data_IF_574110785938
#
_entry.id   IF_574110785938
#
_cell.length_a   1.000
_cell.length_b   1.000
_cell.length_c   1.000
_cell.angle_alpha   90.00
_cell.angle_beta   90.00
_cell.angle_gamma   90.00
#
_symmetry.space_group_name_H-M   'P 1'
#
loop_
_entity.id
_entity.type
_entity.pdbx_description
1 polymer ?
#
# COMPACT_ATOMS: atom_id res chain seq x y z
N UNK A 1 24.33 -21.68 4.01
CA UNK A 1 23.20 -21.70 3.97
C UNK A 1 22.61 -23.02 3.22
N UNK A 2 21.71 -23.53 4.19
CA UNK A 2 21.05 -24.79 4.05
C UNK A 2 20.78 -25.24 2.55
N UNK A 3 20.45 -26.53 2.18
CA UNK A 3 19.91 -26.19 0.72
C UNK A 3 17.92 -26.23 0.88
N UNK A 4 17.83 -26.65 2.25
CA UNK A 4 16.26 -26.27 2.57
C UNK A 4 16.04 -24.70 2.14
N UNK A 5 16.83 -23.91 3.21
CA UNK A 5 17.05 -22.70 2.35
C UNK A 5 16.98 -21.83 0.81
N UNK A 6 17.86 -22.50 0.09
CA UNK A 6 17.97 -22.35 -1.37
C UNK A 6 16.51 -22.82 -2.10
N UNK A 7 16.34 -24.07 -1.27
CA UNK A 7 14.99 -24.47 -1.94
C UNK A 7 13.52 -23.57 -1.69
N UNK A 8 13.99 -23.18 -0.74
CA UNK A 8 12.80 -21.89 -0.29
C UNK A 8 12.62 -20.86 -1.13
N UNK A 9 13.80 -20.12 -0.94
CA UNK A 9 13.87 -19.09 -1.77
C UNK A 9 13.95 -19.30 -3.07
N UNK A 10 14.22 -20.59 -3.73
CA UNK A 10 13.96 -20.42 -5.49
C UNK A 10 12.44 -20.77 -5.65
N UNK A 11 11.17 -21.57 -4.13
CA UNK A 11 10.30 -21.60 -4.70
C UNK A 11 9.39 -20.79 -4.65
N UNK A 12 10.17 -19.35 -3.76
CA UNK A 12 9.91 -17.55 -3.47
C UNK A 12 9.12 -17.01 -4.84
N UNK A 13 10.78 -17.61 -4.85
CA UNK A 13 11.29 -16.68 -6.86
C UNK A 13 10.40 -17.22 -7.78
N UNK A 14 10.00 -18.36 -7.66
CA UNK A 14 9.16 -19.54 -8.65
C UNK A 14 7.24 -19.13 -8.47
N UNK A 15 7.24 -19.13 -7.56
CA UNK A 15 5.60 -18.68 -6.99
C UNK A 15 5.04 -17.31 -6.18
N UNK A 16 6.28 -16.42 -6.52
CA UNK A 16 5.70 -15.51 -6.64
C UNK A 16 5.53 -14.42 -4.85
N UNK A 17 5.66 -13.34 -5.11
CA UNK A 17 6.03 -12.48 -3.11
C UNK A 17 4.55 -13.22 -2.94
N UNK A 18 4.92 -13.41 -1.18
CA UNK A 18 3.56 -13.40 -0.74
C UNK A 18 2.73 -12.42 -0.30
N UNK A 19 1.79 -12.95 0.14
CA UNK A 19 0.48 -11.69 0.23
C UNK A 19 1.06 -10.70 1.34
N UNK A 20 1.91 -11.07 2.28
CA UNK A 20 2.32 -10.01 3.66
C UNK A 20 3.47 -9.80 3.47
N UNK A 21 3.84 -9.89 2.00
CA UNK A 21 5.61 -9.02 1.56
C UNK A 21 5.51 -7.81 2.65
N UNK A 22 6.51 -7.32 3.01
CA UNK A 22 7.49 -6.28 3.31
C UNK A 22 7.95 -5.79 1.85
N UNK A 23 7.28 -4.26 1.99
CA UNK A 23 8.20 -3.81 0.89
C UNK A 23 8.09 -2.14 1.42
N UNK A 24 8.83 -1.32 2.02
CA UNK A 24 9.59 0.00 2.33
C UNK A 24 10.55 0.35 1.99
N UNK A 25 11.30 1.39 2.44
CA UNK A 25 12.34 2.23 2.17
C UNK A 25 13.67 1.44 2.18
N UNK A 26 13.88 0.38 3.17
CA UNK A 26 15.00 -0.52 3.11
C UNK A 26 14.48 -2.14 2.66
N UNK A 27 13.65 -2.58 1.96
CA UNK A 27 13.17 -3.75 1.53
C UNK A 27 12.72 -3.33 0.04
N UNK A 28 13.43 -3.59 -0.89
CA UNK A 28 12.71 -3.80 -1.68
C UNK A 28 12.70 -4.78 -2.99
N UNK A 29 11.66 -4.91 -3.71
CA UNK A 29 11.35 -5.86 -4.85
C UNK A 29 12.80 -5.85 -5.99
N UNK A 30 13.31 -7.00 -6.17
CA UNK A 30 14.16 -7.14 -7.61
C UNK A 30 13.81 -6.42 -8.95
N UNK A 31 14.37 -6.22 -9.47
CA UNK A 31 13.73 -5.52 -10.90
C UNK A 31 13.48 -6.46 -12.02
N UNK A 32 13.65 -7.16 -11.63
CA UNK A 32 12.75 -8.66 -12.53
C UNK A 32 11.18 -9.19 -12.01
N UNK A 33 10.95 -8.80 -10.58
CA UNK A 33 10.13 -9.33 -10.34
C UNK A 33 8.78 -8.26 -10.70
N UNK A 34 7.92 -8.79 -11.82
CA UNK A 34 7.03 -8.04 -13.01
C UNK A 34 5.80 -9.02 -13.02
N UNK A 35 4.69 -9.14 -11.75
CA UNK A 35 3.63 -9.96 -11.35
C UNK A 35 2.69 -9.81 -12.59
N UNK A 36 2.64 -8.45 -13.09
CA UNK A 36 0.79 -7.87 -13.26
C UNK A 36 0.15 -7.65 -11.89
N UNK A 37 -1.24 -7.21 -12.35
CA UNK A 37 -1.75 -7.20 -10.96
C UNK A 37 -2.37 -8.50 -10.94
N UNK A 38 -2.40 -8.92 -9.51
CA UNK A 38 -2.85 -10.08 -9.30
C UNK A 38 -4.28 -10.43 -9.25
N UNK A 39 -4.20 -11.32 -9.79
CA UNK A 39 -5.87 -12.31 -10.07
C UNK A 39 -6.84 -11.94 -8.87
N UNK A 40 -6.51 -12.46 -7.84
CA UNK A 40 -6.56 -12.27 -6.47
C UNK A 40 -7.40 -10.72 -5.69
N UNK A 41 -6.41 -10.28 -5.87
CA UNK A 41 -6.51 -8.67 -6.00
C UNK A 41 -7.24 -7.98 -6.89
N UNK A 42 -7.63 -8.06 -8.11
CA UNK A 42 -8.95 -8.15 -8.86
C UNK A 42 -9.83 -8.16 -8.37
N UNK A 43 -10.28 -9.75 -8.34
CA UNK A 43 -11.42 -10.41 -7.50
C UNK A 43 -11.50 -9.89 -6.49
N UNK A 44 -10.84 -9.09 -5.38
CA UNK A 44 -11.28 -8.85 -4.33
C UNK A 44 -11.79 -6.89 -4.50
N UNK A 45 -10.91 -6.26 -5.46
CA UNK A 45 -11.37 -5.23 -5.75
C UNK A 45 -13.04 -4.86 -6.78
N UNK A 46 -13.52 -5.75 -7.36
CA UNK A 46 -14.04 -6.04 -7.50
C UNK A 46 -15.87 -5.59 -6.72
N UNK A 47 -15.15 -7.13 -5.91
CA UNK A 47 -16.03 -7.01 -4.79
C UNK A 47 -16.57 -6.06 -3.50
N UNK A 48 -15.33 -5.17 -3.72
CA UNK A 48 -15.38 -4.41 -2.96
C UNK A 48 -15.86 -3.03 -3.38
N UNK A 49 -15.62 -2.33 -4.86
CA UNK A 49 -16.49 -2.13 -5.56
C UNK A 49 -18.01 -2.20 -5.77
N UNK A 50 -18.39 -3.21 -6.38
CA UNK A 50 -19.70 -3.65 -6.17
C UNK A 50 -20.17 -3.46 -4.59
N UNK A 51 -19.86 -3.66 -3.88
CA UNK A 51 -20.27 -3.30 -2.17
C UNK A 51 -20.39 -1.58 -2.30
N UNK A 52 -19.72 -1.11 -1.96
CA UNK A 52 -19.49 0.41 -2.03
C UNK A 52 -20.59 1.06 -2.87
N UNK A 53 -20.39 0.43 -4.33
CA UNK A 53 -21.72 1.30 -4.74
C UNK A 53 -23.20 0.92 -4.64
N UNK A 54 -23.65 -0.70 -3.92
CA UNK A 54 -24.60 -0.61 -2.96
C UNK A 54 -25.26 0.32 -2.30
N UNK A 55 -24.31 1.12 -1.53
CA UNK A 55 -23.98 2.00 -0.16
C UNK A 55 -24.19 3.62 -1.37
N UNK A 56 -24.10 3.70 -2.65
CA UNK A 56 -24.06 4.80 -3.02
C UNK A 56 -22.23 5.40 -3.00
N UNK A 57 -21.31 4.76 -2.91
CA UNK A 57 -20.01 4.90 -2.96
C UNK A 57 -19.40 4.50 -4.10
N UNK A 58 -19.19 5.71 -5.05
CA UNK A 58 -18.39 5.38 -6.47
C UNK A 58 -16.75 5.50 -6.14
N UNK A 59 -16.26 4.48 -6.86
CA UNK A 59 -15.06 4.63 -6.56
C UNK A 59 -13.94 3.62 -8.19
N UNK A 60 -13.00 4.24 -8.57
CA UNK A 60 -12.06 4.03 -9.52
C UNK A 60 -11.10 3.86 -8.79
N UNK A 61 -10.03 2.48 -10.07
CA UNK A 61 -8.81 2.48 -9.72
C UNK A 61 -8.30 3.61 -10.37
N UNK A 62 -6.96 4.27 -9.49
CA UNK A 62 -6.42 5.84 -10.44
C UNK A 62 -5.33 4.83 -10.52
N UNK A 63 -4.32 4.46 -10.04
CA UNK A 63 -3.68 3.63 -10.10
C UNK A 63 -2.98 2.11 -9.62
N UNK A 64 -2.78 1.04 -10.28
CA UNK A 64 -2.43 -0.06 -9.95
C UNK A 64 -1.63 -0.72 -10.05
N UNK A 65 -1.30 -1.56 -10.37
CA UNK A 65 0.48 -2.38 -10.85
C UNK A 65 1.12 -2.00 -11.45
N UNK A 66 2.19 -1.45 -10.72
CA UNK A 66 3.13 -0.47 -11.39
C UNK A 66 4.82 -1.20 -11.63
N UNK A 67 5.06 -1.81 -13.09
CA UNK A 67 6.21 -2.41 -12.59
C UNK A 67 7.82 -1.59 -12.48
N UNK A 68 8.50 -2.49 -12.26
CA UNK A 68 9.98 -1.94 -11.85
C UNK A 68 10.11 -0.56 -12.72
N UNK A 69 9.96 -0.45 -14.13
CA UNK A 69 10.55 -0.05 -14.82
C UNK A 69 9.54 1.45 -15.06
N UNK A 70 8.57 1.33 -14.83
CA UNK A 70 7.41 2.26 -14.98
C UNK A 70 7.45 3.48 -13.61
N UNK A 71 8.07 2.66 -12.47
CA UNK A 71 8.23 3.25 -11.03
C UNK A 71 9.10 4.23 -11.91
N UNK A 72 10.66 3.83 -12.79
CA UNK A 72 11.26 4.57 -12.07
C UNK A 72 11.23 5.81 -13.14
N UNK A 73 9.82 5.95 -13.96
CA UNK A 73 9.40 6.77 -14.88
C UNK A 73 8.61 7.86 -13.98
N UNK A 74 8.24 7.48 -12.73
CA UNK A 74 7.23 8.19 -12.06
C UNK A 74 7.91 9.01 -10.97
N UNK A 75 9.18 7.90 -10.53
CA UNK A 75 10.29 8.70 -9.55
C UNK A 75 10.62 10.05 -10.45
N UNK A 76 11.31 9.64 -11.41
CA UNK A 76 12.29 10.52 -12.58
C UNK A 76 11.35 11.90 -12.36
N UNK A 77 9.99 11.68 -12.92
CA UNK A 77 8.86 12.46 -13.31
C UNK A 77 8.92 13.43 -11.89
N UNK A 78 8.58 12.73 -10.50
CA UNK A 78 8.05 13.33 -9.35
C UNK A 78 9.71 14.08 -8.62
N UNK A 79 10.87 13.54 -8.96
CA UNK A 79 11.71 14.12 -8.63
C UNK A 79 11.97 15.60 -9.98
N UNK A 80 11.52 15.60 -10.81
CA UNK A 80 11.40 17.04 -11.76
C UNK A 80 10.46 18.11 -11.30
N UNK A 81 9.63 17.53 -11.05
CA UNK A 81 8.21 18.17 -10.49
C UNK A 81 8.43 18.68 -9.19
N UNK A 82 8.41 18.72 -8.32
CA UNK A 82 8.73 18.78 -6.38
C UNK A 82 9.91 18.60 -5.99
N UNK A 83 11.00 18.52 -6.76
CA UNK A 83 12.23 18.18 -5.91
C UNK A 83 12.76 17.70 -4.84
N UNK A 84 13.17 17.98 -3.66
CA UNK A 84 13.57 17.28 -2.71
C UNK A 84 12.58 16.68 -1.83
N UNK A 85 11.48 17.82 -1.94
CA UNK A 85 9.75 17.00 -1.62
C UNK A 85 9.06 16.12 -2.54
N UNK A 86 9.89 15.51 -3.30
CA UNK A 86 9.56 14.35 -3.71
C UNK A 86 9.77 13.09 -3.20
N UNK A 87 10.84 12.62 -2.30
CA UNK A 87 11.19 12.07 -1.45
C UNK A 87 10.41 11.81 0.08
N UNK A 88 9.36 12.44 0.14
CA UNK A 88 8.41 11.64 0.43
C UNK A 88 7.03 11.30 -0.02
N UNK A 89 6.90 10.84 -1.15
CA UNK A 89 6.21 10.65 -2.07
C UNK A 89 6.06 9.73 -2.69
N UNK A 90 7.69 10.17 -3.44
CA UNK A 90 7.74 9.64 -4.83
C UNK A 90 8.93 8.12 -4.13
N UNK A 91 8.57 6.89 -4.31
CA UNK A 91 9.17 5.39 -4.14
C UNK A 91 10.40 5.43 -5.41
N UNK A 92 11.95 4.85 -4.85
CA UNK A 92 12.42 4.58 -5.96
C UNK A 92 12.22 3.17 -5.98
N UNK A 93 12.02 2.73 -7.96
CA UNK A 93 11.93 1.39 -8.46
C UNK A 93 12.68 0.56 -7.41
N UNK A 94 11.58 -0.33 -7.36
CA UNK A 94 11.59 -1.65 -6.19
C UNK A 94 10.84 -1.74 -5.06
N UNK A 95 10.76 -0.39 -4.29
CA UNK A 95 10.32 0.25 -3.09
C UNK A 95 8.97 0.56 -3.15
N UNK A 96 8.13 0.25 -4.28
CA UNK A 96 6.83 0.57 -4.30
C UNK A 96 5.92 -0.63 -4.01
N UNK A 97 4.99 -0.40 -3.39
CA UNK A 97 4.45 -1.93 -2.91
C UNK A 97 3.42 -2.45 -4.28
N UNK A 98 3.49 -0.61 -5.29
CA UNK A 98 2.18 -0.80 -6.47
C UNK A 98 3.17 -2.26 -7.58
N UNK A 99 4.02 -2.41 -6.90
CA UNK A 99 5.17 -3.72 -7.68
C UNK A 99 4.96 -5.15 -7.30
N UNK A 100 4.14 -5.43 -6.37
CA UNK A 100 3.43 -6.34 -5.61
C UNK A 100 2.11 -6.94 -6.34
N UNK A 101 1.90 -5.88 -7.64
CA UNK A 101 0.57 -6.19 -7.87
C UNK A 101 -0.61 -6.24 -6.41
N UNK A 102 -0.56 -6.01 -5.77
CA UNK A 102 -1.55 -6.32 -4.80
C UNK A 102 -1.86 -4.87 -3.84
N UNK A 103 -1.02 -3.53 -4.75
CA UNK A 103 -1.73 -1.96 -4.05
C UNK A 103 -2.56 -1.60 -4.84
N UNK A 104 -3.72 -0.33 -4.86
CA UNK A 104 -4.29 0.33 -5.82
C UNK A 104 -4.41 1.69 -5.41
N UNK A 105 -4.27 2.79 -5.73
CA UNK A 105 -4.61 4.29 -5.04
C UNK A 105 -5.80 4.06 -5.95
N UNK A 106 -6.81 4.88 -5.27
CA UNK A 106 -8.32 4.76 -5.28
C UNK A 106 -8.37 6.14 -5.19
N UNK A 107 -10.12 7.15 -5.94
CA UNK A 107 -10.51 8.29 -6.16
C UNK A 107 -11.89 7.81 -5.89
N UNK A 108 -12.37 9.16 -5.77
CA UNK A 108 -13.96 9.09 -6.80
C UNK A 108 -13.90 9.30 -8.05
N UNK A 109 -14.55 9.26 -8.99
CA UNK A 109 -14.59 9.17 -10.19
C UNK A 109 -14.66 11.03 -10.38
N UNK A 110 -13.47 11.54 -11.08
CA UNK A 110 -13.43 13.25 -11.50
C UNK A 110 -12.57 13.29 -10.62
N UNK A 111 -11.91 12.96 -9.65
CA UNK A 111 -11.43 13.60 -8.57
C UNK A 111 -9.98 13.07 -8.61
N UNK A 112 -9.43 14.58 -8.27
CA UNK A 112 -7.79 13.67 -8.54
C UNK A 112 -7.43 12.88 -6.89
N UNK A 113 -6.29 12.66 -6.75
CA UNK A 113 -5.72 12.51 -5.48
C UNK A 113 -4.77 13.13 -4.79
N UNK A 114 -4.99 13.37 -3.00
CA UNK A 114 -4.54 14.11 -2.34
C UNK A 114 -5.28 15.34 -2.39
N UNK A 115 -6.55 15.84 -3.31
CA UNK A 115 -7.06 16.71 -3.00
C UNK A 115 -8.16 16.77 -1.80
N UNK A 116 -8.44 17.80 -0.99
CA UNK A 116 -9.93 17.98 -0.44
C UNK A 116 -10.95 18.03 -1.28
N UNK A 117 -12.05 16.98 -1.27
CA UNK A 117 -13.01 16.61 -2.44
C UNK A 117 -14.33 15.97 -1.26
N UNK A 118 -15.33 16.36 -1.06
CA UNK A 118 -16.25 15.85 -0.04
C UNK A 118 -16.50 14.36 -0.12
N UNK A 119 -16.26 14.51 -1.99
CA UNK A 119 -16.83 12.53 -2.10
C UNK A 119 -15.57 11.94 -1.78
N UNK A 120 -14.13 12.50 -1.96
CA UNK A 120 -12.78 11.67 -1.67
C UNK A 120 -12.92 11.48 0.28
N UNK A 121 -13.52 12.36 0.50
CA UNK A 121 -13.65 12.11 2.12
C UNK A 121 -14.83 10.97 2.25
N UNK A 122 -15.71 11.00 1.83
CA UNK A 122 -16.85 10.24 1.71
C UNK A 122 -16.18 8.42 1.44
N UNK A 123 -15.70 8.11 0.85
CA UNK A 123 -15.14 7.28 -0.11
C UNK A 123 -14.19 6.43 1.30
N UNK A 124 -12.79 7.70 1.60
CA UNK A 124 -12.52 7.19 2.59
C UNK A 124 -12.68 6.93 3.31
N UNK A 125 -13.45 7.28 4.05
CA UNK A 125 -14.27 7.43 5.59
C UNK A 125 -15.16 5.87 5.03
N UNK A 126 -15.41 5.21 4.06
CA UNK A 126 -16.31 3.96 3.55
C UNK A 126 -15.35 2.76 3.83
N UNK A 127 -13.93 3.12 3.16
CA UNK A 127 -12.83 2.27 2.86
C UNK A 127 -12.09 2.00 4.38
N UNK A 128 -12.10 3.01 4.99
CA UNK A 128 -11.66 2.97 6.27
C UNK A 128 -12.60 1.88 7.35
N UNK A 129 -14.01 1.74 7.03
CA UNK A 129 -15.20 0.92 7.81
C UNK A 129 -15.24 -0.47 6.97
N UNK A 130 -14.52 -0.45 5.71
CA UNK A 130 -14.80 -1.78 5.17
C UNK A 130 -14.26 -2.91 4.77
N UNK A 131 -12.95 -1.64 4.11
CA UNK A 131 -11.52 -1.93 3.01
C UNK A 131 -11.42 -3.82 3.99
N UNK A 132 -11.06 -4.02 4.83
CA UNK A 132 -10.57 -5.50 5.64
C UNK A 132 -11.58 -6.44 5.56
N UNK A 133 -12.88 -6.30 5.09
CA UNK A 133 -13.47 -6.93 4.74
C UNK A 133 -13.63 -7.42 3.22
N UNK A 134 -13.10 -6.67 2.07
CA UNK A 134 -12.86 -7.64 1.14
C UNK A 134 -10.82 -8.01 1.08
N UNK A 135 -10.13 -8.02 1.87
CA UNK A 135 -9.16 -8.39 2.10
C UNK A 135 -7.93 -7.48 1.68
N UNK A 136 -8.54 -5.89 2.22
CA UNK A 136 -7.76 -4.43 1.61
C UNK A 136 -7.59 -4.22 3.36
N UNK A 137 -6.61 -3.25 3.27
CA UNK A 137 -5.88 -2.50 3.95
C UNK A 137 -5.31 -1.13 4.11
N UNK A 138 -5.88 0.11 4.49
CA UNK A 138 -4.70 1.29 4.13
C UNK A 138 -3.48 0.98 4.66
N UNK A 139 -2.54 1.39 3.62
CA UNK A 139 -1.02 0.85 4.27
C UNK A 139 -0.17 1.97 4.60
N UNK A 140 -1.07 3.34 4.60
CA UNK A 140 -0.57 4.84 5.11
C UNK A 140 -1.65 5.05 5.63
N UNK A 141 -1.95 4.69 6.98
CA UNK A 141 -2.93 5.65 7.70
C UNK A 141 -2.90 6.41 8.50
N UNK A 142 -3.77 7.47 8.98
CA UNK A 142 -3.27 8.80 9.35
C UNK A 142 -3.12 8.58 11.22
N UNK A 143 -1.74 9.15 11.30
CA UNK A 143 -1.90 8.75 13.04
C UNK A 143 -1.64 10.49 13.52
N UNK A 144 -1.89 10.46 14.86
CA UNK A 144 -1.84 11.97 15.46
C UNK A 144 -0.10 11.88 15.91
N UNK A 145 0.25 13.07 15.50
CA UNK A 145 1.91 13.81 16.11
C UNK A 145 2.65 13.52 16.87
N UNK A 146 1.86 12.96 17.89
CA UNK A 146 2.77 11.94 19.53
C UNK A 146 3.25 10.34 19.10
N UNK A 147 2.58 9.71 18.15
CA UNK A 147 2.99 8.60 17.57
C UNK A 147 3.47 8.93 16.23
N UNK A 148 3.01 9.69 15.21
CA UNK A 148 3.39 10.04 14.11
C UNK A 148 4.71 10.72 13.96
N UNK A 149 6.11 10.14 13.72
CA UNK A 149 7.23 10.64 14.12
C UNK A 149 7.62 12.08 14.08
N UNK A 150 7.57 12.97 14.96
CA UNK A 150 8.58 13.75 15.34
C UNK A 150 8.94 13.40 16.65
N UNK A 151 9.38 12.74 17.02
CA UNK A 151 9.78 12.28 19.10
C UNK A 151 9.91 10.61 18.67
N UNK A 152 11.68 10.42 18.40
CA UNK A 152 12.77 9.99 18.97
C UNK A 152 13.71 9.10 17.74
N UNK A 153 14.83 10.17 17.82
CA UNK A 153 16.56 9.27 17.77
C UNK A 153 16.64 8.57 16.66
N UNK A 154 15.68 8.13 15.77
CA UNK A 154 16.10 7.11 15.06
C UNK A 154 16.13 7.41 13.29
N UNK A 155 15.83 8.88 13.07
CA UNK A 155 15.44 9.18 11.88
C UNK A 155 15.77 10.67 11.60
N UNK A 156 16.85 10.82 10.93
CA UNK A 156 16.96 12.58 10.33
C UNK A 156 16.01 13.13 9.15
N UNK A 157 15.02 12.40 8.67
CA UNK A 157 14.45 12.30 7.80
C UNK A 157 13.09 11.87 7.72
N UNK A 158 11.97 12.91 7.45
CA UNK A 158 10.34 12.81 7.73
C UNK A 158 9.97 11.58 7.28
N UNK A 159 8.85 10.96 8.23
CA UNK A 159 7.81 9.48 7.70
C UNK A 159 8.41 9.07 6.36
N UNK A 160 8.45 7.42 6.17
CA UNK A 160 8.16 6.68 5.14
C UNK A 160 7.61 7.43 3.99
N UNK A 161 6.27 7.44 4.66
CA UNK A 161 4.66 7.76 3.64
C UNK A 161 4.10 8.76 4.20
N UNK A 162 3.47 9.67 3.68
CA UNK A 162 2.51 10.61 4.11
C UNK A 162 1.27 10.49 4.40
N UNK A 163 0.01 10.72 5.55
CA UNK A 163 -1.06 9.86 5.32
C UNK A 163 -1.41 9.95 4.14
N UNK A 164 -1.90 8.39 3.80
CA UNK A 164 -2.55 8.27 2.26
C UNK A 164 -3.60 7.43 2.49
N UNK A 165 -4.63 7.93 2.49
CA UNK A 165 -5.85 7.32 2.23
C UNK A 165 -6.58 6.94 1.05
N UNK A 166 -6.27 7.01 0.17
CA UNK A 166 -6.21 6.59 -0.89
C UNK A 166 -5.56 4.89 -1.52
N UNK A 167 -4.61 4.83 -0.86
CA UNK A 167 -3.40 3.76 -0.90
C UNK A 167 -4.06 3.04 -0.29
N UNK A 168 -4.71 1.47 -1.20
CA UNK A 168 -5.51 0.48 -0.27
C UNK A 168 -4.37 -0.75 -0.66
N UNK A 169 -4.34 -1.40 0.25
CA UNK A 169 -3.39 -3.08 -0.31
C UNK A 169 -3.95 -4.42 -0.14
N UNK A 170 -4.37 -5.49 -0.89
CA UNK A 170 -4.61 -6.80 -0.36
C UNK A 170 -3.71 -7.42 -0.03
N UNK A 171 -4.09 -8.16 1.05
CA UNK A 171 -3.47 -8.80 2.02
C UNK A 171 -4.04 -10.50 2.20
N UNK A 172 -5.55 -10.55 1.59
CA UNK A 172 -6.14 -11.31 1.80
C UNK A 172 -6.93 -10.85 3.10
N UNK A 173 -8.37 -12.14 3.21
CA UNK A 173 -9.27 -11.37 3.75
C UNK A 173 -8.90 -11.96 5.63
N UNK A 174 -8.43 -13.06 5.79
CA UNK A 174 -7.78 -13.36 7.52
C UNK A 174 -6.80 -12.39 7.68
N UNK A 175 -6.19 -11.66 7.34
CA UNK A 175 -4.88 -10.80 7.45
C UNK A 175 -5.47 -9.22 7.56
N UNK A 176 -6.44 -9.05 6.65
CA UNK A 176 -6.41 -7.64 6.93
C UNK A 176 -7.67 -7.38 7.84
N UNK A 177 -8.59 -8.55 8.54
CA UNK A 177 -9.12 -8.38 9.49
C UNK A 177 -8.32 -8.54 11.27
N UNK A 178 -7.25 -9.68 10.87
CA UNK A 178 -6.65 -9.38 11.80
C UNK A 178 -5.61 -7.52 12.40
N UNK A 179 -5.23 -7.50 11.40
CA UNK A 179 -4.99 -5.80 11.74
C UNK A 179 -5.85 -4.91 11.54
N UNK A 180 -7.10 -5.09 10.96
CA UNK A 180 -8.44 -3.97 11.61
C UNK A 180 -8.43 -4.17 13.49
N UNK A 181 -8.57 -5.81 13.70
CA UNK A 181 -8.92 -6.00 14.84
C UNK A 181 -7.48 -5.40 16.26
N UNK A 182 -6.34 -5.12 15.46
CA UNK A 182 -5.00 -4.14 16.02
C UNK A 182 -5.22 -3.25 16.19
N UNK A 183 -6.60 -2.70 15.80
CA UNK A 183 -6.79 -0.89 15.73
C UNK A 183 -5.40 -0.25 15.22
N UNK A 184 -5.19 -0.59 13.74
CA UNK A 184 -4.20 0.13 13.35
C UNK A 184 -5.10 1.79 12.63
N UNK A 185 -6.06 1.94 12.53
CA UNK A 185 -6.81 2.72 12.03
C UNK A 185 -7.27 3.74 13.47
N UNK A 186 -7.14 3.42 15.00
CA UNK A 186 -6.58 4.45 15.22
C UNK A 186 -5.34 5.14 15.42
N UNK A 187 -5.75 6.89 15.47
CA UNK A 187 -4.94 7.92 15.32
C UNK A 187 -3.95 7.84 16.77
N UNK A 188 -4.27 7.04 17.48
CA UNK A 188 -3.44 6.97 18.69
C UNK A 188 -3.04 5.54 19.21
N UNK A 189 -3.00 4.86 18.06
CA UNK A 189 -2.21 3.39 17.78
C UNK A 189 -0.83 3.37 17.50
N UNK A 190 0.00 2.75 18.08
CA UNK A 190 1.09 2.96 17.60
C UNK A 190 1.13 1.54 16.05
N UNK A 191 0.32 0.96 16.40
CA UNK A 191 0.20 -0.57 15.32
C UNK A 191 -0.23 0.24 13.36
N UNK A 192 0.98 -0.37 12.95
CA UNK A 192 0.91 -0.13 11.37
C UNK A 192 0.93 -1.50 10.46
N UNK A 193 0.04 -1.57 9.33
CA UNK A 193 0.02 -2.78 8.49
C UNK A 193 1.10 -3.27 8.66
N UNK A 194 2.30 -2.91 8.42
CA UNK A 194 3.39 -3.08 8.30
C UNK A 194 4.11 -4.22 8.86
N UNK A 195 3.66 -3.83 10.34
CA UNK A 195 3.91 -4.75 11.96
C UNK A 195 3.65 -6.18 11.51
N UNK A 196 3.04 -6.59 10.54
CA UNK A 196 2.57 -7.91 9.85
C UNK A 196 2.97 -8.51 9.12
N UNK A 197 3.58 -8.13 8.13
CA UNK A 197 4.54 -8.33 7.14
C UNK A 197 5.87 -8.49 7.56
N UNK A 198 6.47 -9.99 6.42
CA UNK A 198 7.64 -10.34 5.91
C UNK A 198 9.07 -10.11 4.99
N UNK A 199 9.71 -9.55 5.13
CA UNK A 199 10.74 -9.52 3.98
C UNK A 199 10.30 -10.59 3.49
N UNK A 200 10.80 -10.14 2.06
CA UNK A 200 10.64 -11.20 1.09
C UNK A 200 12.34 -11.05 0.83
N UNK A 201 12.81 -12.41 1.06
CA UNK A 201 14.60 -12.97 1.08
C UNK A 201 14.63 -12.87 -0.47
#
# INVERSE_FOLDING_TARGET
MSVLLQLYIALLLLFGAPLDTLVDSEHGLPAWYDPGLQDETLAAWEALQTAASMEGIEIILFSGYRSYGYQAQVYAREIIERGDQALLYATRPGYSEHQLGTAMDVAWPGVALGIHDVRNTQLYTWLVDNAHRYGFVISYPYKTFDIWPYHNRWMPVVTEYIHEPWHIRYVGIPLAQAIFAAGYLDPGSDVLPQDFYHVWP
#
